data_IF_075527726033
#
_entry.id   IF_075527726033
#
_cell.length_a   1.000
_cell.length_b   1.000
_cell.length_c   1.000
_cell.angle_alpha   90.00
_cell.angle_beta   90.00
_cell.angle_gamma   90.00
#
_symmetry.space_group_name_H-M   'P 1'
#
loop_
_entity.id
_entity.type
_entity.pdbx_description
1 polymer ?
#
# COMPACT_ATOMS: atom_id res chain seq x y z
N UNK A 1 -0.58 -21.52 14.24
CA UNK A 1 -1.88 -20.89 14.25
C UNK A 1 -2.09 -19.53 13.30
N UNK A 2 -3.58 -18.69 13.53
CA UNK A 2 -3.80 -18.19 12.10
C UNK A 2 -3.34 -16.93 12.80
N UNK A 3 -2.62 -15.88 12.84
CA UNK A 3 -2.11 -14.61 13.26
C UNK A 3 -3.58 -13.93 12.40
N UNK A 4 -4.27 -12.85 13.18
CA UNK A 4 -5.05 -11.99 12.64
C UNK A 4 -4.46 -11.03 11.67
N UNK A 5 -5.13 -10.04 10.54
CA UNK A 5 -4.22 -9.24 9.90
C UNK A 5 -3.89 -8.29 10.53
N UNK A 6 -2.74 -7.23 10.18
CA UNK A 6 -2.72 -6.26 10.84
C UNK A 6 -3.86 -4.99 10.18
N UNK A 7 -4.72 -4.77 10.37
CA UNK A 7 -5.53 -3.90 10.02
C UNK A 7 -5.51 -2.51 9.97
N UNK A 8 -5.82 -1.91 8.99
CA UNK A 8 -5.86 0.10 9.03
C UNK A 8 -6.60 0.45 10.02
N UNK A 9 -5.67 1.89 10.35
CA UNK A 9 -6.33 2.98 10.87
C UNK A 9 -6.78 4.01 10.19
N UNK A 10 -6.87 4.91 10.66
CA UNK A 10 -7.19 6.55 10.24
C UNK A 10 -5.86 7.21 9.77
N UNK A 11 -4.82 6.61 10.44
CA UNK A 11 -3.60 7.13 10.20
C UNK A 11 -2.86 6.86 8.50
N UNK A 12 -3.22 4.93 8.17
CA UNK A 12 -2.92 4.58 7.42
C UNK A 12 -3.95 4.53 6.24
N UNK A 13 -5.25 5.15 6.52
CA UNK A 13 -6.14 5.63 6.02
C UNK A 13 -5.56 6.76 5.11
N UNK A 14 -5.50 7.89 5.63
CA UNK A 14 -4.31 9.18 5.41
C UNK A 14 -3.62 8.57 4.27
N UNK A 15 -2.40 8.18 4.54
CA UNK A 15 -1.25 7.56 3.71
C UNK A 15 -1.71 7.15 2.55
N UNK A 16 -2.67 6.35 2.65
CA UNK A 16 -3.48 5.77 1.22
C UNK A 16 -4.09 6.34 0.59
N UNK A 17 -4.79 7.44 1.09
CA UNK A 17 -5.49 8.48 -0.02
C UNK A 17 -4.48 9.41 -0.07
N UNK A 18 -3.71 9.47 0.21
CA UNK A 18 -2.35 10.69 -0.19
C UNK A 18 -1.84 9.76 -1.70
N UNK A 19 -1.48 8.63 -1.45
CA UNK A 19 -1.23 7.98 -2.78
C UNK A 19 -2.07 7.46 -3.82
N UNK A 20 -3.64 7.83 -3.39
CA UNK A 20 -4.66 7.65 -4.36
C UNK A 20 -4.85 8.92 -5.09
N UNK A 21 -5.02 10.02 -4.84
CA UNK A 21 -4.84 11.40 -5.01
C UNK A 21 -4.16 11.84 -6.02
N UNK A 22 -2.37 10.96 -6.14
CA UNK A 22 -1.77 11.25 -6.96
C UNK A 22 -2.18 10.33 -8.37
N UNK A 23 -2.85 9.76 -8.14
CA UNK A 23 -2.95 8.32 -8.87
C UNK A 23 -4.57 8.57 -9.94
N UNK A 24 -4.11 8.27 -11.57
CA UNK A 24 -5.68 8.61 -12.28
C UNK A 24 -6.50 7.54 -11.94
N UNK A 25 -5.99 6.21 -11.56
CA UNK A 25 -6.76 5.03 -11.47
C UNK A 25 -6.44 4.27 -9.90
N UNK A 26 -7.76 3.62 -9.23
CA UNK A 26 -8.31 3.15 -7.96
C UNK A 26 -7.03 1.95 -7.51
N UNK A 27 -6.48 2.22 -6.36
CA UNK A 27 -5.59 0.37 -6.20
C UNK A 27 -6.25 -0.31 -4.70
N UNK A 28 -7.02 -1.63 -5.64
CA UNK A 28 -7.28 -2.43 -4.34
C UNK A 28 -6.49 -3.06 -3.35
N UNK A 29 -4.98 -2.66 -3.74
CA UNK A 29 -4.24 -2.87 -2.16
C UNK A 29 -4.17 -2.43 -1.31
N UNK A 30 -4.40 -0.60 -1.61
CA UNK A 30 -4.98 0.15 -0.26
C UNK A 30 -6.08 0.33 0.33
N UNK A 31 -5.95 -0.10 1.64
CA UNK A 31 -6.93 -0.07 2.40
C UNK A 31 -7.93 1.19 2.35
N UNK A 32 -9.03 1.04 1.81
CA UNK A 32 -10.58 2.27 2.54
C UNK A 32 -10.81 2.35 2.92
N UNK A 33 -10.73 1.60 3.92
CA UNK A 33 -11.81 1.76 5.45
C UNK A 33 -11.20 1.16 6.41
N UNK A 34 -11.55 1.94 7.90
CA UNK A 34 -10.68 1.52 9.09
C UNK A 34 -11.04 -0.23 9.24
N UNK A 35 -10.21 -1.00 9.62
CA UNK A 35 -10.65 -2.80 9.82
C UNK A 35 -10.07 -3.32 8.88
N UNK A 36 -9.54 -2.57 7.23
CA UNK A 36 -8.94 -3.18 6.31
C UNK A 36 -7.80 -3.70 6.49
N UNK A 37 -7.62 -5.01 5.82
CA UNK A 37 -6.03 -5.52 5.94
C UNK A 37 -4.66 -4.62 5.25
N UNK A 38 -3.87 -4.32 6.19
CA UNK A 38 -3.00 -3.84 5.67
C UNK A 38 -1.76 -4.82 4.95
N UNK A 39 -1.85 -4.32 4.12
CA UNK A 39 -1.72 -5.01 2.74
C UNK A 39 -0.06 -5.53 2.38
N UNK A 40 0.80 -5.64 2.84
CA UNK A 40 2.69 -5.88 1.79
C UNK A 40 2.82 -5.32 0.60
N UNK A 41 3.16 -4.68 -0.43
CA UNK A 41 3.15 -4.85 -1.57
C UNK A 41 4.11 -5.11 -2.46
N UNK A 42 3.92 -5.57 -3.72
CA UNK A 42 5.15 -5.90 -4.76
C UNK A 42 6.26 -5.29 -4.35
N UNK A 43 7.55 -5.88 -4.97
CA UNK A 43 8.57 -5.13 -5.09
C UNK A 43 8.33 -4.27 -6.33
N UNK A 44 9.33 -3.41 -7.08
CA UNK A 44 8.77 -2.89 -8.09
C UNK A 44 7.35 -1.72 -7.50
N UNK A 45 7.04 -2.07 -6.54
CA UNK A 45 5.59 -0.98 -6.78
C UNK A 45 5.36 0.69 -6.70
N UNK A 46 6.28 1.25 -6.84
CA UNK A 46 6.30 2.90 -7.60
C UNK A 46 7.02 2.50 -8.66
N UNK A 47 7.28 1.21 -9.62
CA UNK A 47 7.46 1.62 -11.41
C UNK A 47 6.25 0.92 -11.64
N UNK A 48 5.31 -0.11 -10.80
CA UNK A 48 3.81 -0.12 -11.48
C UNK A 48 3.14 1.06 -11.09
N UNK A 49 3.69 1.94 -10.22
CA UNK A 49 2.35 3.12 -9.93
C UNK A 49 2.67 4.33 -10.57
N UNK A 50 3.91 4.90 -11.29
CA UNK A 50 4.53 5.77 -12.37
C UNK A 50 3.77 5.93 -13.48
N UNK A 51 3.53 5.01 -14.20
CA UNK A 51 3.19 5.02 -15.57
C UNK A 51 1.61 5.87 -15.26
N UNK A 52 0.59 5.66 -13.80
CA UNK A 52 -0.47 5.41 -13.16
C UNK A 52 -0.47 7.04 -12.67
N UNK A 53 0.67 8.23 -12.64
CA UNK A 53 0.40 9.47 -12.22
C UNK A 53 -0.49 10.38 -12.97
N UNK A 54 -1.07 10.93 -11.90
CA UNK A 54 -1.91 12.35 -12.93
C UNK A 54 -0.98 13.09 -13.61
N UNK A 55 -1.09 13.99 -14.47
CA UNK A 55 -0.32 14.93 -15.26
C UNK A 55 -0.65 16.16 -14.51
N UNK A 56 -1.39 16.25 -13.31
CA UNK A 56 -1.01 17.14 -12.45
C UNK A 56 -0.12 16.94 -11.11
N UNK A 57 0.36 16.04 -10.69
CA UNK A 57 1.00 15.49 -9.68
C UNK A 57 2.46 15.14 -10.20
N UNK A 58 3.48 15.25 -9.21
CA UNK A 58 4.96 15.07 -9.18
C UNK A 58 5.37 13.73 -8.88
N UNK A 59 6.39 13.44 -9.56
CA UNK A 59 7.30 11.83 -8.92
C UNK A 59 7.85 11.75 -7.32
N UNK A 60 7.90 13.02 -7.47
CA UNK A 60 8.53 12.80 -6.25
C UNK A 60 7.28 13.28 -5.07
N UNK A 61 6.45 13.79 -5.31
CA UNK A 61 5.35 13.40 -4.43
C UNK A 61 4.91 12.26 -4.51
N UNK A 62 4.87 11.52 -5.13
CA UNK A 62 4.40 9.89 -5.41
C UNK A 62 5.17 9.26 -4.37
N UNK A 63 6.46 9.19 -4.87
CA UNK A 63 7.65 8.88 -4.32
C UNK A 63 7.82 8.81 -2.52
N UNK A 64 7.48 10.35 -2.00
CA UNK A 64 6.41 10.64 -0.66
C UNK A 64 5.81 9.86 -0.34
N UNK A 65 5.00 9.91 -1.12
CA UNK A 65 3.41 9.45 -0.46
C UNK A 65 3.27 8.05 -0.40
N UNK A 66 4.03 7.12 -1.08
CA UNK A 66 4.60 6.11 -1.12
C UNK A 66 5.83 5.80 0.43
N UNK A 67 6.55 6.06 0.41
CA UNK A 67 7.34 6.04 1.24
C UNK A 67 6.52 6.08 2.48
N UNK A 68 6.05 7.28 2.84
CA UNK A 68 5.48 6.99 3.85
C UNK A 68 4.56 6.03 4.40
N UNK A 69 3.58 5.54 3.61
CA UNK A 69 2.98 4.10 3.78
C UNK A 69 3.53 2.90 3.80
N UNK A 70 4.76 2.38 3.34
CA UNK A 70 5.31 1.52 3.33
C UNK A 70 6.65 1.34 4.25
N UNK A 71 6.69 2.67 5.19
CA UNK A 71 7.78 2.60 6.15
C UNK A 71 7.12 3.05 7.93
N UNK A 72 5.49 2.46 7.51
CA UNK A 72 4.31 2.49 8.53
C UNK A 72 4.51 1.72 9.55
N UNK A 73 4.50 1.82 10.99
CA UNK A 73 4.55 1.02 11.49
C UNK A 73 3.64 -0.60 11.49
N UNK A 74 2.72 -0.14 11.29
CA UNK A 74 1.56 -0.99 10.42
C UNK A 74 1.94 -1.89 9.37
N UNK A 75 2.80 -0.89 8.45
CA UNK A 75 3.15 -1.92 7.39
C UNK A 75 3.98 -3.30 7.58
N UNK A 76 5.32 -2.73 8.39
CA UNK A 76 6.08 -3.53 9.20
C UNK A 76 5.55 -4.61 9.61
N UNK A 77 4.66 -4.15 10.26
CA UNK A 77 3.93 -5.42 11.46
C UNK A 77 3.39 -6.49 10.41
N UNK A 78 2.80 -6.24 9.35
CA UNK A 78 1.82 -6.68 8.20
C UNK A 78 2.93 -7.44 7.81
N UNK A 79 4.29 -7.42 7.49
CA UNK A 79 4.93 -7.87 6.69
C UNK A 79 6.08 -8.94 7.21
N UNK A 80 5.91 -9.05 9.11
CA UNK A 80 6.39 -9.88 10.01
C UNK A 80 5.25 -11.05 10.28
N UNK A 81 4.25 -10.69 10.17
CA UNK A 81 3.40 -12.04 9.93
C UNK A 81 3.79 -13.05 8.98
N UNK A 82 3.74 -14.41 9.99
CA UNK A 82 3.74 -15.44 9.48
C UNK A 82 2.92 -15.69 7.92
N UNK A 83 3.28 -16.63 7.10
CA UNK A 83 2.74 -16.44 5.38
C UNK A 83 2.54 -15.33 5.43
N UNK A 84 3.10 -14.10 5.23
CA UNK A 84 2.70 -12.79 4.61
C UNK A 84 3.08 -12.67 3.55
N UNK A 85 2.48 -12.06 2.27
CA UNK A 85 2.34 -11.99 1.01
C UNK A 85 2.54 -10.99 0.83
N UNK A 86 3.01 -10.36 -0.50
CA UNK A 86 3.20 -9.52 -0.92
C UNK A 86 2.14 -9.04 -2.15
N UNK A 87 0.91 -7.59 -2.61
CA UNK A 87 0.23 -7.75 -3.54
C UNK A 87 0.82 -7.09 -4.41
N UNK A 88 0.45 -7.16 -5.82
CA UNK A 88 0.27 -6.15 -6.93
C UNK A 88 -0.71 -4.92 -6.68
N UNK A 89 -1.09 -4.43 -7.56
CA UNK A 89 -1.66 -2.91 -7.55
C UNK A 89 -3.59 -3.20 -7.70
N UNK A 90 -3.70 -4.72 -7.88
CA UNK A 90 -5.13 -4.98 -8.03
C UNK A 90 -5.38 -5.93 -6.77
N UNK A 91 -4.41 -5.84 -5.76
CA UNK A 91 -4.92 -6.71 -4.58
C UNK A 91 -4.59 -7.96 -4.73
N UNK A 92 -4.03 -8.64 -5.60
CA UNK A 92 -4.08 -9.93 -6.07
C UNK A 92 -2.79 -10.35 -5.48
N UNK A 93 -2.49 -11.27 -4.11
CA UNK A 93 -0.97 -12.01 -3.59
C UNK A 93 0.01 -12.71 -5.00
N UNK A 94 1.23 -12.06 -4.62
CA UNK A 94 2.27 -12.68 -5.84
C UNK A 94 3.32 -13.04 -5.38
N UNK A 95 3.64 -12.64 -4.76
CA UNK A 95 5.26 -13.63 -3.93
C UNK A 95 5.35 -13.51 -2.02
N UNK A 96 5.98 -14.18 -1.46
CA UNK A 96 6.34 -14.05 0.09
C UNK A 96 6.67 -12.82 0.46
N UNK A 97 6.49 -12.40 1.48
CA UNK A 97 7.64 -11.30 1.93
C UNK A 97 9.04 -11.48 1.94
#
# INVERSE_FOLDING_TARGET
MNQKPIIATEKDLRRSSAIQALLTQSLAVLPTEIGDPIRPVSIGFFQQLSPLLSSEASVTALRRAIGAYVHSKRYYLACRQEGAMRYDCNGNPVEPV
#
